data_IF_343625813465
#
_entry.id   IF_343625813465
#
_cell.length_a   1.000
_cell.length_b   1.000
_cell.length_c   1.000
_cell.angle_alpha   90.00
_cell.angle_beta   90.00
_cell.angle_gamma   90.00
#
_symmetry.space_group_name_H-M   'P 1'
#
loop_
_entity.id
_entity.type
_entity.pdbx_description
1 polymer ?
#
# COMPACT_ATOMS: atom_id res chain seq x y z
N UNK A 1 -31.43 34.76 4.88
CA UNK A 1 -30.62 34.37 3.61
C UNK A 1 -31.54 33.74 2.31
N UNK A 2 -31.34 34.33 1.07
CA UNK A 2 -31.52 34.41 -0.08
C UNK A 2 -31.81 33.54 -0.63
N UNK A 3 -32.62 32.50 -0.67
CA UNK A 3 -32.97 31.45 -1.44
C UNK A 3 -32.56 31.44 -3.13
N UNK A 4 -32.44 32.40 -3.33
CA UNK A 4 -32.33 32.64 -5.09
C UNK A 4 -30.62 32.34 -5.05
N UNK A 5 -29.77 33.45 -3.81
CA UNK A 5 -27.96 33.41 -3.88
C UNK A 5 -27.75 32.21 -3.37
N UNK A 6 -28.24 31.73 -2.61
CA UNK A 6 -27.92 29.77 -2.19
C UNK A 6 -28.04 28.82 -3.10
N UNK A 7 -28.73 28.73 -4.13
CA UNK A 7 -29.08 27.97 -5.27
C UNK A 7 -28.25 28.35 -6.02
N UNK A 8 -28.11 29.48 -6.72
CA UNK A 8 -26.82 29.63 -7.70
C UNK A 8 -25.62 29.25 -6.95
N UNK A 9 -25.49 29.98 -5.93
CA UNK A 9 -23.85 29.69 -4.99
C UNK A 9 -23.55 27.97 -4.88
N UNK A 10 -24.62 27.48 -4.52
CA UNK A 10 -24.70 25.98 -4.37
C UNK A 10 -24.27 25.10 -6.22
N UNK A 11 -24.87 25.73 -6.77
CA UNK A 11 -24.93 25.13 -8.25
C UNK A 11 -23.49 25.25 -8.81
N UNK A 12 -23.09 26.48 -8.57
CA UNK A 12 -21.65 27.05 -8.73
C UNK A 12 -20.77 26.16 -8.33
N UNK A 13 -21.31 25.95 -6.89
CA UNK A 13 -20.14 25.29 -5.99
C UNK A 13 -19.78 23.72 -6.43
N UNK A 14 -21.06 23.52 -6.31
CA UNK A 14 -21.25 21.60 -6.79
C UNK A 14 -20.57 21.60 -8.55
N UNK A 15 -20.49 22.63 -9.23
CA UNK A 15 -19.87 22.65 -10.61
C UNK A 15 -18.35 22.22 -10.63
N UNK A 16 -17.57 23.30 -10.15
CA UNK A 16 -16.38 23.61 -9.44
C UNK A 16 -15.81 22.58 -9.46
N UNK A 17 -16.72 22.05 -7.58
CA UNK A 17 -16.07 20.78 -6.88
C UNK A 17 -15.98 19.62 -7.60
N UNK A 18 -17.16 19.39 -8.45
CA UNK A 18 -17.45 17.86 -9.31
C UNK A 18 -16.26 18.41 -10.37
N UNK A 19 -15.97 19.31 -10.79
CA UNK A 19 -14.45 19.24 -12.18
C UNK A 19 -13.13 19.08 -11.25
N UNK A 20 -13.14 19.87 -10.25
CA UNK A 20 -12.12 19.15 -9.44
C UNK A 20 -11.83 18.21 -9.08
N UNK A 21 -12.83 16.98 -8.28
CA UNK A 21 -12.73 16.16 -8.21
C UNK A 21 -12.42 15.16 -9.01
N UNK A 22 -12.86 15.39 -10.56
CA UNK A 22 -11.96 14.47 -11.35
C UNK A 22 -10.58 14.35 -11.75
N UNK A 23 -9.92 15.67 -11.61
CA UNK A 23 -8.34 15.44 -11.33
C UNK A 23 -8.08 14.74 -10.14
N UNK A 24 -8.41 14.89 -8.67
CA UNK A 24 -8.37 14.61 -7.62
C UNK A 24 -8.52 13.24 -7.50
N UNK A 25 -9.74 12.87 -7.46
CA UNK A 25 -9.95 11.36 -7.47
C UNK A 25 -8.85 10.35 -8.61
N UNK A 26 -8.65 10.99 -9.67
CA UNK A 26 -7.58 10.42 -11.06
C UNK A 26 -6.23 9.93 -10.30
N UNK A 27 -5.54 10.89 -9.69
CA UNK A 27 -4.56 11.18 -8.83
C UNK A 27 -4.49 10.06 -7.20
N UNK A 28 -5.51 9.93 -6.50
CA UNK A 28 -5.35 9.34 -5.72
C UNK A 28 -5.82 8.29 -5.95
N UNK A 29 -6.41 7.51 -6.56
CA UNK A 29 -6.74 6.19 -6.99
C UNK A 29 -5.49 5.31 -7.29
N UNK A 30 -5.18 6.26 -8.68
CA UNK A 30 -3.84 5.90 -9.25
C UNK A 30 -2.68 5.80 -7.79
N UNK A 31 -2.78 6.69 -6.79
CA UNK A 31 -1.32 5.92 -6.28
C UNK A 31 -2.57 4.79 -5.30
N UNK A 32 -3.16 4.53 -5.17
CA UNK A 32 -3.60 3.13 -4.07
C UNK A 32 -3.66 1.95 -5.20
N UNK A 33 -2.79 2.18 -6.29
CA UNK A 33 -3.19 0.96 -7.33
C UNK A 33 -4.25 0.68 -7.40
N UNK A 34 -5.34 1.58 -7.55
CA UNK A 34 -6.82 0.99 -8.27
C UNK A 34 -6.25 0.89 -10.39
N UNK A 35 -6.27 -0.57 -10.86
CA UNK A 35 -6.17 -0.19 -11.94
C UNK A 35 -6.66 -0.17 -12.78
N UNK A 36 -6.52 0.60 -14.08
CA UNK A 36 -7.01 0.92 -15.23
C UNK A 36 -7.61 0.03 -16.49
N UNK A 37 -7.34 -1.70 -15.74
CA UNK A 37 -7.83 -2.53 -16.55
C UNK A 37 -9.32 -2.56 -16.67
N UNK A 38 -9.81 -2.30 -18.05
CA UNK A 38 -11.09 -2.14 -18.42
C UNK A 38 -12.09 -1.05 -17.94
N UNK A 39 -11.18 0.32 -17.52
CA UNK A 39 -11.46 1.20 -17.38
C UNK A 39 -12.19 1.94 -16.11
N UNK A 40 -12.01 0.69 -15.09
CA UNK A 40 -12.51 0.12 -13.76
C UNK A 40 -11.91 1.63 -13.01
N UNK A 41 -11.04 1.82 -13.28
CA UNK A 41 -11.00 3.65 -12.24
C UNK A 41 -11.72 4.71 -13.13
N UNK A 42 -11.98 4.81 -14.13
CA UNK A 42 -12.68 5.96 -15.08
C UNK A 42 -14.10 5.41 -14.40
N UNK A 43 -14.52 4.28 -14.47
CA UNK A 43 -15.90 3.89 -13.95
C UNK A 43 -16.43 4.82 -12.56
N UNK A 44 -15.26 4.30 -11.73
CA UNK A 44 -15.31 4.94 -10.37
C UNK A 44 -14.92 6.21 -10.40
N UNK A 45 -14.57 7.55 -11.28
CA UNK A 45 -14.41 8.10 -11.02
C UNK A 45 -16.14 8.50 -11.51
N UNK A 46 -16.54 8.32 -12.82
CA UNK A 46 -17.87 8.86 -13.32
C UNK A 46 -18.95 8.64 -12.75
N UNK A 47 -19.27 7.71 -12.38
CA UNK A 47 -20.58 6.85 -11.66
C UNK A 47 -20.57 7.45 -9.90
N UNK A 48 -19.36 7.10 -9.62
CA UNK A 48 -19.48 7.82 -7.83
C UNK A 48 -18.15 8.85 -7.43
N UNK A 49 -17.37 8.98 -8.19
CA UNK A 49 -16.38 10.13 -6.99
C UNK A 49 -17.14 11.93 -7.89
N UNK A 50 -17.21 11.61 -8.86
CA UNK A 50 -18.02 12.98 -9.98
C UNK A 50 -19.55 13.33 -9.04
N UNK A 51 -20.44 12.53 -9.18
CA UNK A 51 -21.72 12.80 -8.38
C UNK A 51 -21.30 13.06 -6.62
N UNK A 52 -20.60 12.34 -6.26
CA UNK A 52 -20.36 12.79 -4.62
C UNK A 52 -19.60 14.40 -4.68
N UNK A 53 -18.32 14.75 -5.38
CA UNK A 53 -18.16 15.37 -5.41
C UNK A 53 -19.24 16.81 -6.03
N UNK A 54 -20.11 16.42 -6.73
CA UNK A 54 -21.12 17.28 -7.21
C UNK A 54 -22.31 17.59 -5.87
N UNK A 55 -22.62 16.64 -5.37
CA UNK A 55 -23.68 16.69 -3.90
C UNK A 55 -22.59 17.02 -2.89
N UNK A 56 -21.44 16.84 -2.57
CA UNK A 56 -20.80 17.49 -1.33
C UNK A 56 -20.39 19.42 -1.81
N UNK A 57 -20.22 19.70 -3.02
CA UNK A 57 -20.22 20.62 -3.46
C UNK A 57 -21.12 21.25 -3.27
N UNK A 58 -22.84 21.17 -3.54
CA UNK A 58 -23.82 21.78 -3.51
C UNK A 58 -24.16 22.39 -2.41
N UNK A 59 -24.26 20.97 -1.36
CA UNK A 59 -24.32 21.56 0.06
C UNK A 59 -23.37 22.27 1.25
N UNK A 60 -21.99 22.23 0.33
CA UNK A 60 -21.42 23.00 1.13
C UNK A 60 -21.28 24.50 0.53
N UNK A 61 -22.33 24.70 -0.39
CA UNK A 61 -22.76 26.08 -1.21
C UNK A 61 -23.78 26.60 -0.56
N UNK A 62 -24.76 25.99 0.01
CA UNK A 62 -25.90 25.88 0.82
C UNK A 62 -25.15 26.38 2.50
N UNK A 63 -24.39 25.64 3.02
CA UNK A 63 -23.41 26.38 3.99
C UNK A 63 -23.14 27.32 4.05
N UNK A 64 -22.22 27.47 3.09
CA UNK A 64 -21.02 28.62 3.06
C UNK A 64 -22.43 30.18 2.67
N UNK A 65 -22.71 30.05 2.15
CA UNK A 65 -23.97 30.92 1.94
C UNK A 65 -25.33 31.23 3.58
N UNK A 66 -25.53 30.62 4.02
CA UNK A 66 -25.90 30.23 5.14
C UNK A 66 -24.85 31.15 6.33
N UNK A 67 -23.38 30.25 6.59
CA UNK A 67 -22.67 30.84 6.99
C UNK A 67 -22.43 32.63 6.91
N UNK A 68 -22.17 33.03 5.76
CA UNK A 68 -21.98 34.61 5.17
C UNK A 68 -23.73 35.44 6.10
N UNK A 69 -24.77 34.27 6.21
CA UNK A 69 -26.13 35.07 5.98
C UNK A 69 -26.44 35.85 4.76
N UNK A 70 -25.93 35.19 3.28
CA UNK A 70 -26.29 36.52 2.65
C UNK A 70 -27.64 36.77 2.32
N UNK A 71 -28.30 37.73 2.40
CA UNK A 71 -29.33 38.52 1.86
C UNK A 71 -29.28 38.87 0.45
N UNK A 72 -28.37 39.90 0.32
CA UNK A 72 -28.07 40.99 -0.79
C UNK A 72 -27.15 40.04 -2.20
N UNK A 73 -27.45 40.41 -3.03
CA UNK A 73 -26.48 40.59 -4.45
C UNK A 73 -25.02 40.63 -4.26
N UNK A 74 -25.01 41.94 -3.61
CA UNK A 74 -23.17 42.15 -3.18
C UNK A 74 -22.31 41.47 -2.14
N UNK A 75 -23.62 40.27 -1.57
CA UNK A 75 -23.15 39.47 -0.74
C UNK A 75 -22.26 37.84 -1.46
N UNK A 76 -22.44 37.79 -2.80
CA UNK A 76 -22.54 36.58 -3.39
C UNK A 76 -21.47 36.33 -3.73
N UNK A 77 -20.22 37.39 -3.87
CA UNK A 77 -19.17 36.82 -4.07
C UNK A 77 -18.25 36.14 -2.86
N UNK A 78 -18.54 37.04 -1.72
CA UNK A 78 -18.22 36.38 -0.37
C UNK A 78 -18.98 34.59 0.06
N UNK A 79 -20.45 34.72 -0.29
CA UNK A 79 -20.81 33.57 0.03
C UNK A 79 -20.00 32.31 -1.16
N UNK A 80 -20.14 32.55 -2.26
CA UNK A 80 -19.32 31.99 -2.89
C UNK A 80 -17.88 31.60 -3.23
N UNK A 81 -17.23 32.68 -2.33
CA UNK A 81 -15.63 32.46 -2.00
C UNK A 81 -15.92 31.54 -1.02
N UNK A 82 -16.80 31.38 0.25
CA UNK A 82 -16.42 31.11 1.32
C UNK A 82 -16.49 29.38 0.81
N UNK A 83 -18.08 29.26 0.10
CA UNK A 83 -18.62 28.39 -0.38
C UNK A 83 -17.38 27.02 -1.18
N UNK A 84 -16.40 28.35 -1.88
CA UNK A 84 -15.90 27.13 -2.88
C UNK A 84 -14.08 26.74 -2.01
N UNK A 85 -13.86 27.93 -1.03
CA UNK A 85 -13.10 27.49 0.06
C UNK A 85 -13.12 26.24 0.83
N UNK A 86 -14.87 25.70 1.58
CA UNK A 86 -15.14 24.95 2.13
C UNK A 86 -14.82 23.54 1.02
N UNK A 87 -15.41 24.04 0.03
CA UNK A 87 -15.73 22.70 -0.94
C UNK A 87 -14.35 21.99 -1.37
N UNK A 88 -13.22 22.67 -1.48
CA UNK A 88 -11.99 22.23 -1.87
C UNK A 88 -11.13 21.95 -0.80
N UNK A 89 -11.27 22.76 0.41
CA UNK A 89 -10.76 22.18 2.07
C UNK A 89 -11.66 20.62 2.60
N UNK A 90 -12.53 20.69 1.79
CA UNK A 90 -12.98 19.21 2.41
C UNK A 90 -12.72 18.07 1.57
N UNK A 91 -12.60 18.62 0.26
CA UNK A 91 -12.03 17.77 -1.24
C UNK A 91 -10.58 17.28 -0.85
N UNK A 92 -9.61 18.28 -0.89
CA UNK A 92 -8.18 17.74 -0.49
C UNK A 92 -8.36 17.28 1.46
N UNK A 93 -8.88 17.57 1.57
CA UNK A 93 -8.73 17.11 3.27
C UNK A 93 -9.04 15.62 3.20
N UNK A 94 -9.89 15.12 2.83
CA UNK A 94 -10.48 13.31 2.55
C UNK A 94 -9.69 12.66 1.58
N UNK A 95 -8.52 13.61 0.24
CA UNK A 95 -7.93 13.20 -0.40
C UNK A 95 -6.61 13.09 0.89
N UNK A 96 -6.28 13.47 1.19
CA UNK A 96 -5.13 14.22 2.07
C UNK A 96 -5.17 12.56 3.25
N UNK A 97 -5.97 13.10 3.56
CA UNK A 97 -6.47 11.73 4.79
C UNK A 97 -5.94 10.69 4.41
N UNK A 98 -6.96 10.16 3.23
CA UNK A 98 -6.63 8.86 2.26
C UNK A 98 -5.00 8.53 2.28
N UNK A 99 -4.11 9.74 1.24
CA UNK A 99 -3.21 9.64 1.42
C UNK A 99 -1.89 9.01 2.18
N UNK A 100 -2.65 9.19 3.36
CA UNK A 100 -1.29 8.58 4.81
C UNK A 100 -1.98 7.29 4.67
N UNK A 101 -2.58 6.75 3.78
CA UNK A 101 -3.21 4.87 4.51
C UNK A 101 -1.97 4.36 3.10
N UNK A 102 -1.40 4.82 2.12
CA UNK A 102 -0.85 4.72 1.59
C UNK A 102 0.51 3.89 2.09
N UNK A 103 1.21 2.55 2.07
CA UNK A 103 2.21 2.09 2.71
C UNK A 103 3.42 2.93 1.59
N UNK A 104 4.68 3.64 2.40
CA UNK A 104 5.71 4.65 2.55
C UNK A 104 6.96 3.83 2.83
N UNK A 105 7.63 3.04 1.45
CA UNK A 105 8.86 2.37 1.47
C UNK A 105 10.05 3.47 2.59
N UNK A 106 10.32 2.41 3.62
CA UNK A 106 11.12 2.44 4.92
C UNK A 106 12.55 3.23 4.07
N UNK A 107 12.97 4.37 4.82
CA UNK A 107 14.42 4.69 4.34
C UNK A 107 15.49 5.13 5.71
N UNK A 108 16.10 4.72 5.39
CA UNK A 108 17.28 4.58 6.84
C UNK A 108 18.26 5.37 6.21
N UNK A 109 18.83 6.99 6.84
CA UNK A 109 19.78 7.93 5.94
C UNK A 109 19.86 8.76 4.60
N UNK A 110 18.43 8.38 4.02
CA UNK A 110 17.84 8.34 2.84
C UNK A 110 17.69 7.40 2.20
N UNK A 111 18.79 5.76 2.05
CA UNK A 111 18.46 4.83 1.36
C UNK A 111 17.42 4.08 1.71
N UNK A 112 16.73 3.45 0.45
CA UNK A 112 15.83 2.13 1.05
C UNK A 112 16.30 1.64 1.95
N UNK A 113 15.56 0.55 2.11
CA UNK A 113 15.97 -0.95 2.93
C UNK A 113 15.23 -2.11 1.95
N UNK A 114 15.66 -2.87 2.28
CA UNK A 114 15.61 -4.41 1.78
C UNK A 114 15.90 -5.36 3.05
N UNK A 115 15.03 -6.35 2.93
CA UNK A 115 15.27 -7.64 3.26
C UNK A 115 16.06 -8.22 2.55
N UNK A 116 16.97 -8.98 3.28
CA UNK A 116 17.71 -10.23 2.36
C UNK A 116 17.53 -11.24 3.48
N UNK A 117 17.40 -12.50 2.61
CA UNK A 117 16.77 -14.04 3.31
C UNK A 117 17.38 -15.20 2.67
N UNK A 118 17.73 -15.89 3.50
CA UNK A 118 18.46 -17.43 2.92
C UNK A 118 17.66 -18.49 3.50
N UNK A 119 17.10 -18.37 2.84
CA UNK A 119 16.04 -19.81 3.15
C UNK A 119 17.11 -21.31 2.97
N UNK A 120 17.11 -21.77 4.16
CA UNK A 120 17.59 -23.56 3.81
C UNK A 120 16.79 -24.10 3.99
N UNK A 121 16.64 -25.38 2.71
CA UNK A 121 15.93 -26.26 2.86
C UNK A 121 16.47 -27.44 2.64
N UNK A 122 16.01 -28.70 3.67
CA UNK A 122 16.22 -29.85 3.22
C UNK A 122 16.49 -30.17 1.79
N UNK A 123 17.39 -31.28 1.87
CA UNK A 123 17.23 -31.70 0.21
C UNK A 123 16.28 -33.00 0.13
N UNK A 124 16.16 -33.71 0.99
CA UNK A 124 14.96 -34.38 1.24
C UNK A 124 13.77 -33.80 1.04
N UNK A 125 13.33 -32.28 0.96
CA UNK A 125 11.88 -32.12 0.44
C UNK A 125 11.76 -31.31 -0.63
N UNK A 126 13.29 -31.23 -1.06
CA UNK A 126 13.35 -31.07 -2.85
C UNK A 126 13.23 -31.29 -3.67
N UNK A 127 12.17 -32.08 -4.14
CA UNK A 127 12.22 -32.92 -5.57
C UNK A 127 12.56 -31.56 -7.08
N UNK A 128 12.50 -32.27 -8.39
CA UNK A 128 13.31 -31.87 -9.33
C UNK A 128 12.30 -31.14 -9.78
N UNK A 129 10.86 -30.67 -9.84
CA UNK A 129 10.05 -29.40 -9.72
C UNK A 129 10.67 -28.61 -8.90
N UNK A 130 10.93 -28.66 -7.86
CA UNK A 130 10.60 -27.82 -7.04
C UNK A 130 11.84 -26.81 -7.37
N UNK A 131 12.98 -26.70 -8.49
CA UNK A 131 14.06 -26.24 -8.92
C UNK A 131 13.58 -25.50 -10.31
N UNK A 132 12.06 -25.98 -10.90
CA UNK A 132 11.61 -24.93 -12.14
C UNK A 132 11.10 -23.75 -11.56
N UNK A 133 11.04 -22.89 -12.77
CA UNK A 133 10.47 -21.28 -12.28
C UNK A 133 9.45 -21.20 -11.42
N UNK A 134 8.80 -20.59 -10.77
CA UNK A 134 8.34 -19.80 -9.54
C UNK A 134 7.42 -21.29 -8.94
N UNK A 135 8.27 -22.28 -8.64
CA UNK A 135 8.22 -23.45 -7.64
C UNK A 135 8.28 -23.10 -6.36
N UNK A 136 9.42 -22.34 -6.25
CA UNK A 136 9.53 -21.29 -4.65
C UNK A 136 9.24 -19.99 -4.92
N UNK A 137 8.52 -19.90 -4.12
CA UNK A 137 7.73 -18.24 -3.89
C UNK A 137 7.84 -17.83 -2.38
N UNK A 138 8.13 -16.58 -2.61
CA UNK A 138 8.32 -15.98 -1.25
C UNK A 138 7.48 -14.35 -0.58
N UNK A 139 6.97 -14.26 0.11
CA UNK A 139 5.93 -13.02 0.38
C UNK A 139 6.08 -12.67 1.66
N UNK A 140 6.36 -11.21 1.29
CA UNK A 140 6.63 -10.34 2.98
C UNK A 140 5.22 -10.19 3.13
N UNK A 141 4.72 -10.35 4.16
CA UNK A 141 3.70 -9.79 5.18
C UNK A 141 3.82 -8.20 6.13
N UNK A 142 3.56 -6.74 5.89
CA UNK A 142 3.98 -6.41 7.00
C UNK A 142 2.84 -5.39 7.14
N UNK A 143 1.38 -5.76 7.22
CA UNK A 143 -0.02 -5.62 7.12
C UNK A 143 -1.25 -5.54 5.89
N UNK A 144 -1.75 -5.31 6.43
CA UNK A 144 -2.94 -5.48 5.36
C UNK A 144 -3.26 -4.75 4.09
N UNK A 145 -2.41 -3.89 3.63
CA UNK A 145 -2.41 -3.19 2.74
C UNK A 145 -0.75 -3.46 2.33
N UNK A 146 0.26 -3.92 2.80
CA UNK A 146 1.66 -3.71 2.28
C UNK A 146 1.87 -5.14 2.47
N UNK A 147 1.60 -6.07 1.50
CA UNK A 147 2.04 -7.42 1.10
C UNK A 147 2.85 -7.40 -0.17
N UNK A 148 4.03 -7.81 -0.42
CA UNK A 148 4.18 -8.22 -1.49
C UNK A 148 5.38 -9.61 -1.81
N UNK A 149 5.37 -9.65 -2.76
CA UNK A 149 6.33 -10.68 -3.01
C UNK A 149 7.61 -10.47 -3.35
N UNK A 150 8.79 -11.29 -2.64
CA UNK A 150 10.12 -11.30 -2.74
C UNK A 150 10.59 -12.10 -3.84
N UNK A 151 12.02 -11.37 -4.29
CA UNK A 151 12.32 -11.60 -5.35
C UNK A 151 13.20 -12.90 -5.28
N UNK A 152 13.15 -14.30 -5.39
CA UNK A 152 13.80 -15.28 -5.12
C UNK A 152 14.89 -15.30 -6.38
N UNK A 153 16.09 -14.92 -5.97
CA UNK A 153 17.45 -15.45 -6.62
C UNK A 153 17.61 -16.46 -6.92
N UNK A 154 17.60 -17.20 -8.20
CA UNK A 154 17.63 -18.67 -8.81
C UNK A 154 18.80 -19.17 -9.42
N UNK A 155 19.67 -18.00 -9.76
CA UNK A 155 21.11 -17.93 -10.13
C UNK A 155 21.98 -18.00 -8.78
N UNK A 156 21.88 -17.89 -7.62
CA UNK A 156 22.34 -18.42 -6.30
C UNK A 156 21.75 -19.05 -5.66
N UNK A 157 21.32 -20.10 -6.36
CA UNK A 157 21.14 -21.60 -5.32
C UNK A 157 22.18 -22.55 -5.64
N UNK A 158 22.19 -22.60 -4.36
CA UNK A 158 23.52 -23.60 -4.29
C UNK A 158 23.13 -24.75 -3.07
N UNK A 159 23.60 -26.05 -3.24
CA UNK A 159 23.96 -27.39 -2.12
C UNK A 159 24.74 -26.71 -1.13
N UNK A 160 24.57 -26.67 -0.15
CA UNK A 160 25.67 -26.66 1.45
C UNK A 160 25.12 -27.63 2.48
N UNK A 161 25.76 -28.79 3.07
CA UNK A 161 25.48 -29.29 4.22
C UNK A 161 24.65 -29.99 3.91
N UNK A 162 24.01 -30.84 2.97
CA UNK A 162 22.46 -31.51 2.62
C UNK A 162 21.55 -30.48 2.68
N UNK A 163 21.57 -28.90 2.75
CA UNK A 163 20.69 -28.40 2.29
C UNK A 163 20.88 -27.71 1.05
N UNK A 164 19.51 -27.38 0.44
CA UNK A 164 19.49 -26.55 -0.99
C UNK A 164 19.58 -24.53 -0.11
N UNK A 165 19.47 -24.03 -0.41
CA UNK A 165 19.97 -22.21 0.00
C UNK A 165 19.68 -21.43 -1.21
N UNK A 166 17.99 -21.22 -0.33
CA UNK A 166 17.51 -20.38 -1.56
C UNK A 166 17.68 -18.31 -0.85
N UNK A 167 17.98 -17.95 -1.53
CA UNK A 167 18.44 -16.55 -1.18
C UNK A 167 16.90 -16.06 -2.00
N UNK A 168 16.82 -15.13 -1.18
CA UNK A 168 15.57 -14.07 -1.44
C UNK A 168 15.91 -12.58 -0.88
N UNK A 169 15.38 -11.51 -1.95
CA UNK A 169 15.17 -10.52 -1.20
C UNK A 169 13.91 -9.83 -1.30
N UNK A 170 13.52 -9.02 -0.65
CA UNK A 170 12.17 -8.54 -0.24
C UNK A 170 12.35 -6.83 -0.16
N UNK A 171 11.13 -5.98 -0.37
CA UNK A 171 11.62 -4.40 -0.06
C UNK A 171 10.55 -4.42 1.26
N UNK A 172 11.34 -3.21 1.97
CA UNK A 172 10.88 -3.14 3.53
C UNK A 172 9.72 -1.66 3.39
N UNK A 173 8.88 -1.85 2.92
CA UNK A 173 7.92 -0.61 2.30
C UNK A 173 7.01 0.00 3.56
N UNK A 174 7.20 -0.78 4.94
CA UNK A 174 6.36 0.09 5.72
C UNK A 174 7.00 0.11 6.96
N UNK A 175 6.96 1.15 7.89
CA UNK A 175 6.98 0.81 9.72
C UNK A 175 5.84 -0.19 10.04
N UNK A 176 6.47 -1.21 10.22
CA UNK A 176 5.71 -2.05 10.90
C UNK A 176 6.44 -3.16 12.05
N UNK A 177 5.15 -3.07 12.88
CA UNK A 177 6.23 -4.19 14.03
C UNK A 177 5.53 -5.78 14.26
N UNK A 178 4.94 -6.36 13.15
CA UNK A 178 4.72 -7.30 13.10
C UNK A 178 4.88 -7.60 11.28
N UNK A 179 5.72 -8.04 11.25
CA UNK A 179 6.01 -8.98 9.69
C UNK A 179 6.85 -10.17 9.56
N UNK A 180 5.95 -10.97 8.81
CA UNK A 180 5.60 -12.52 8.50
C UNK A 180 5.88 -12.92 7.06
N UNK A 181 6.92 -13.28 7.19
CA UNK A 181 7.84 -14.39 5.44
C UNK A 181 6.71 -14.88 5.38
N UNK A 182 6.37 -15.49 4.28
CA UNK A 182 5.45 -16.74 3.64
C UNK A 182 6.64 -17.23 2.75
N UNK A 183 7.03 -18.64 3.08
CA UNK A 183 7.65 -19.62 2.17
C UNK A 183 6.63 -20.44 1.38
N UNK A 184 7.15 -21.15 0.24
CA UNK A 184 6.36 -22.19 -0.74
C UNK A 184 6.99 -22.83 -1.41
N UNK A 185 6.98 -23.61 -1.42
CA UNK A 185 7.46 -25.15 -2.34
C UNK A 185 6.10 -25.90 -3.20
N UNK A 186 6.30 -25.28 -4.10
CA UNK A 186 4.84 -26.23 -5.07
C UNK A 186 3.70 -25.88 -4.41
N UNK A 187 2.84 -26.45 -4.05
CA UNK A 187 1.85 -26.68 -3.85
C UNK A 187 1.94 -27.23 -2.55
N UNK A 188 2.46 -28.03 -1.83
CA UNK A 188 1.85 -28.57 -0.58
C UNK A 188 2.84 -27.91 0.92
N UNK A 189 4.21 -27.11 0.21
CA UNK A 189 4.49 -26.78 1.59
C UNK A 189 4.30 -25.27 1.42
N UNK A 190 3.77 -24.80 2.65
CA UNK A 190 3.63 -23.66 3.37
C UNK A 190 4.33 -23.47 4.38
N UNK A 191 5.12 -22.03 4.33
CA UNK A 191 5.62 -21.76 5.87
C UNK A 191 5.90 -20.70 5.93
N UNK A 192 5.94 -20.10 7.19
CA UNK A 192 5.89 -18.90 7.58
C UNK A 192 6.92 -18.51 8.74
N UNK A 193 7.74 -17.50 8.81
CA UNK A 193 8.57 -17.15 9.69
C UNK A 193 8.10 -15.72 10.02
N UNK A 194 7.71 -15.31 11.37
CA UNK A 194 7.51 -13.69 12.05
C UNK A 194 9.08 -13.51 12.43
N UNK A 195 9.31 -12.29 11.85
CA UNK A 195 10.21 -11.47 11.68
C UNK A 195 10.62 -10.67 13.03
N UNK A 196 11.17 -10.89 13.85
CA UNK A 196 11.57 -9.97 15.41
C UNK A 196 12.00 -8.78 14.62
N UNK A 197 11.34 -7.56 14.17
CA UNK A 197 12.07 -6.64 13.43
C UNK A 197 11.62 -5.54 14.25
N UNK A 198 12.22 -4.75 14.69
CA UNK A 198 11.49 -3.25 15.28
C UNK A 198 10.27 -2.57 14.15
N UNK A 199 9.88 -1.61 14.33
CA UNK A 199 9.11 -0.64 13.62
C UNK A 199 10.06 -0.32 12.48
N UNK A 200 11.07 0.57 12.84
CA UNK A 200 12.24 1.00 11.53
C UNK A 200 13.46 -0.01 11.84
N UNK A 201 13.84 -0.96 11.30
CA UNK A 201 14.74 -1.65 12.03
C UNK A 201 15.86 -0.74 11.07
N UNK A 202 17.19 -1.11 11.26
CA UNK A 202 18.40 -0.62 10.72
C UNK A 202 19.65 -1.86 10.10
N UNK A 203 20.26 -1.12 8.91
CA UNK A 203 20.81 -1.96 8.25
C UNK A 203 22.08 -2.93 9.54
N UNK A 204 22.14 -4.30 9.37
CA UNK A 204 22.69 -4.97 10.29
C UNK A 204 23.64 -6.68 9.69
N UNK A 205 24.09 -7.14 10.16
CA UNK A 205 24.77 -8.65 9.92
C UNK A 205 23.72 -9.77 10.00
N UNK A 206 24.13 -10.82 9.53
CA UNK A 206 23.10 -12.18 9.45
C UNK A 206 22.55 -12.08 10.71
N UNK A 207 21.30 -12.36 10.73
CA UNK A 207 20.41 -13.07 11.72
C UNK A 207 21.28 -14.93 12.11
N UNK A 208 20.66 -15.48 13.59
CA UNK A 208 20.94 -16.67 13.18
C UNK A 208 20.06 -17.25 12.47
N UNK A 209 20.12 -18.84 12.48
CA UNK A 209 19.35 -19.93 11.74
C UNK A 209 18.27 -20.08 12.57
N UNK A 210 17.38 -19.66 12.41
CA UNK A 210 15.51 -20.03 13.01
C UNK A 210 15.12 -20.91 12.11
N UNK A 211 14.00 -21.88 12.90
CA UNK A 211 13.00 -22.49 12.23
C UNK A 211 11.81 -21.90 11.87
N UNK A 212 11.70 -21.89 10.29
CA UNK A 212 10.48 -21.74 10.15
C UNK A 212 9.19 -22.50 10.83
N UNK A 213 7.59 -21.68 11.03
CA UNK A 213 6.22 -22.81 11.18
C UNK A 213 5.61 -22.58 9.91
N UNK A 214 4.61 -23.92 10.12
CA UNK A 214 3.84 -24.18 9.19
C UNK A 214 2.95 -23.34 9.27
N UNK A 215 2.53 -22.63 7.97
CA UNK A 215 1.51 -21.58 7.82
C UNK A 215 0.30 -21.71 8.07
N UNK A 216 -0.36 -23.08 7.82
CA UNK A 216 -1.63 -23.28 7.80
C UNK A 216 -2.01 -23.83 9.05
N UNK A 217 -1.10 -24.04 10.03
CA UNK A 217 -1.58 -24.31 12.11
C UNK A 217 -2.41 -22.73 12.29
N UNK A 218 -3.80 -23.30 12.39
CA UNK A 218 -4.96 -21.97 13.18
C UNK A 218 -4.97 -22.27 14.97
N UNK A 219 -4.19 -22.93 15.41
CA UNK A 219 -4.73 -23.25 16.33
C UNK A 219 -3.23 -22.90 17.48
N UNK A 220 -3.31 -22.67 18.73
CA UNK A 220 -2.19 -22.53 19.60
C UNK A 220 -1.34 -23.22 19.61
N UNK A 221 -0.99 -24.11 19.46
CA UNK A 221 0.41 -24.92 19.10
C UNK A 221 0.82 -24.88 17.80
N UNK A 222 2.17 -23.81 17.79
CA UNK A 222 3.25 -23.98 16.72
C UNK A 222 4.29 -25.07 15.97
N UNK A 223 3.39 -25.76 14.99
CA UNK A 223 4.12 -26.80 14.40
C UNK A 223 5.71 -26.27 13.59
N UNK A 224 6.79 -26.41 14.10
CA UNK A 224 7.93 -26.04 13.57
C UNK A 224 8.45 -26.82 12.32
N UNK A 225 9.44 -26.65 11.53
CA UNK A 225 9.44 -27.43 10.69
C UNK A 225 10.65 -27.43 10.45
N UNK A 226 11.56 -28.20 10.09
CA UNK A 226 12.96 -28.57 9.75
C UNK A 226 14.03 -27.58 8.65
N UNK A 227 13.32 -26.80 7.80
CA UNK A 227 13.23 -25.39 7.08
C UNK A 227 13.90 -24.34 8.10
N UNK A 228 15.02 -23.69 7.92
CA UNK A 228 15.42 -22.81 8.42
C UNK A 228 16.02 -21.47 7.77
N UNK A 229 15.49 -20.40 8.62
CA UNK A 229 15.70 -19.05 7.64
C UNK A 229 17.07 -17.77 8.72
N UNK A 230 17.70 -17.73 7.80
CA UNK A 230 18.45 -16.13 8.36
C UNK A 230 17.71 -15.39 7.34
N UNK A 231 17.86 -14.00 7.86
CA UNK A 231 17.90 -12.93 6.95
C UNK A 231 19.33 -11.70 7.70
N UNK A 232 18.78 -10.57 7.10
CA UNK A 232 19.64 -9.10 7.35
C UNK A 232 18.84 -8.21 7.09
N UNK A 233 19.15 -7.04 7.23
CA UNK A 233 18.68 -5.61 6.60
C UNK A 233 19.82 -5.04 5.71
N UNK A 234 19.39 -4.64 4.64
CA UNK A 234 20.26 -4.30 3.80
C UNK A 234 19.88 -2.88 3.15
N UNK A 235 21.03 -1.90 3.10
CA UNK A 235 20.73 -0.61 1.89
C UNK A 235 19.55 -1.45 1.16
N UNK A 236 18.83 -0.98 0.26
CA UNK A 236 17.98 -1.40 -1.12
C UNK A 236 19.11 -1.03 -1.92
N UNK A 237 20.02 -1.64 -2.69
CA UNK A 237 20.16 -1.02 -4.15
C UNK A 237 19.75 -0.44 -4.65
N UNK A 238 19.86 0.95 -5.36
CA UNK A 238 19.18 2.10 -5.96
C UNK A 238 18.61 1.15 -7.34
N UNK A 239 18.26 0.70 -7.74
CA UNK A 239 17.38 0.03 -9.20
C UNK A 239 18.16 1.34 -9.90
N UNK A 240 19.03 1.51 -11.19
CA UNK A 240 19.49 1.86 -11.71
C UNK A 240 17.65 2.50 -12.82
N UNK A 241 16.99 3.07 -12.53
CA UNK A 241 16.35 2.89 -13.75
C UNK A 241 16.56 3.88 -14.63
N UNK A 242 16.58 2.33 -15.68
CA UNK A 242 16.58 2.62 -17.10
C UNK A 242 15.49 4.23 -17.37
N UNK A 243 16.42 4.93 -17.94
CA UNK A 243 15.61 5.77 -18.69
C UNK A 243 14.92 5.55 -19.69
#
# INVERSE_FOLDING_TARGET
>A
MSWKIALVVALLTAIITAFATVFVADKVTGLHGVSDFEGKRGYAIVFLFIPAGFIGGFLLGLLGTKLVSAVEWMQFWKALGLSLLLGQVALFGIAGLSLLSIPRSLKHQGALLALEVEVRVPLERITERSREPDQIRMSLYAGPKDNGYATVDRSKFREEGGFLIVPAKADLNTRSSTRILSFHIEEDTWLAFDLPLPESPEPGVWSDLAPLRDARTAGNETVWSDVLLRYRVVPAEAEQQEQ
#
